data_IF_354308277923
#
_entry.id   IF_354308277923
#
_cell.length_a   1.000
_cell.length_b   1.000
_cell.length_c   1.000
_cell.angle_alpha   90.00
_cell.angle_beta   90.00
_cell.angle_gamma   90.00
#
_symmetry.space_group_name_H-M   'P 1'
#
loop_
_entity.id
_entity.type
_entity.pdbx_description
1 polymer ?
#
# COMPACT_ATOMS: atom_id res chain seq x y z
N UNK A 1 11.91 -7.35 -6.03
CA UNK A 1 11.30 -6.21 -5.25
C UNK A 1 10.18 -5.09 -6.05
N UNK A 2 9.63 -5.61 -7.24
CA UNK A 2 8.80 -5.02 -7.49
C UNK A 2 7.27 -4.36 -7.72
N UNK A 3 6.59 -4.85 -6.49
CA UNK A 3 4.90 -5.52 -6.51
C UNK A 3 4.99 -4.38 -4.93
N UNK A 4 6.10 -3.72 -4.80
CA UNK A 4 5.91 -2.56 -3.49
C UNK A 4 5.66 -1.49 -4.52
N UNK A 5 5.99 -1.10 -5.49
CA UNK A 5 5.90 0.45 -6.21
C UNK A 5 4.92 0.29 -7.02
N UNK A 6 4.16 -0.77 -7.12
CA UNK A 6 2.92 -0.60 -7.72
C UNK A 6 1.98 -1.87 -7.60
N UNK A 7 1.12 -1.76 -6.65
CA UNK A 7 0.31 -2.56 -5.64
C UNK A 7 -0.96 -3.74 -6.29
N UNK A 8 -1.23 -3.11 -7.77
CA UNK A 8 -2.04 -3.10 -8.74
C UNK A 8 -0.77 -5.18 -8.85
N UNK A 9 0.36 -4.17 -9.50
CA UNK A 9 1.11 -5.24 -10.34
C UNK A 9 1.85 -6.45 -8.98
N UNK A 10 1.95 -5.93 -8.04
CA UNK A 10 2.32 -7.08 -6.91
C UNK A 10 1.21 -8.27 -6.86
N UNK A 11 -0.17 -7.38 -6.91
CA UNK A 11 -1.47 -8.94 -6.98
C UNK A 11 -1.43 -9.23 -8.08
N UNK A 12 -1.09 -9.15 -9.07
CA UNK A 12 -1.20 -9.79 -10.93
C UNK A 12 0.20 -10.85 -10.30
N UNK A 13 0.68 -10.69 -9.97
CA UNK A 13 2.25 -11.99 -9.68
C UNK A 13 1.79 -12.81 -8.64
N UNK A 14 0.90 -11.99 -7.55
CA UNK A 14 0.61 -12.68 -6.49
C UNK A 14 0.01 -13.78 -7.29
N UNK A 15 -1.38 -13.52 -7.78
CA UNK A 15 -2.54 -14.86 -9.16
C UNK A 15 -1.94 -15.63 -9.91
N UNK A 16 -0.71 -14.34 -10.65
CA UNK A 16 -0.25 -15.69 -12.06
C UNK A 16 0.54 -16.74 -11.19
N UNK A 17 1.46 -16.22 -9.93
CA UNK A 17 2.30 -17.23 -9.60
C UNK A 17 1.83 -18.38 -8.15
N UNK A 18 0.58 -17.99 -7.95
CA UNK A 18 -0.37 -18.78 -7.04
C UNK A 18 -0.08 -20.15 -6.93
N UNK A 19 0.08 -20.84 -8.20
CA UNK A 19 0.01 -22.06 -8.42
C UNK A 19 1.36 -22.75 -8.57
N UNK A 20 2.29 -21.80 -9.47
CA UNK A 20 3.59 -22.37 -10.31
C UNK A 20 4.57 -22.03 -8.86
N UNK A 21 4.70 -21.07 -8.40
CA UNK A 21 5.69 -20.46 -7.15
C UNK A 21 4.76 -19.96 -5.99
N UNK A 22 4.48 -20.23 -5.25
CA UNK A 22 3.85 -20.11 -4.03
C UNK A 22 4.46 -19.60 -3.19
N UNK A 23 5.98 -19.24 -2.90
CA UNK A 23 6.72 -18.66 -2.15
C UNK A 23 7.04 -17.31 -2.88
N UNK A 24 7.31 -17.25 -4.01
CA UNK A 24 7.39 -16.06 -5.05
C UNK A 24 6.01 -15.06 -4.81
N UNK A 25 4.90 -15.88 -5.08
CA UNK A 25 3.96 -15.02 -5.01
C UNK A 25 3.42 -14.70 -3.63
N UNK A 26 3.80 -15.55 -2.42
CA UNK A 26 3.32 -14.54 -1.09
C UNK A 26 4.36 -13.88 -0.87
N UNK A 27 5.65 -13.22 -1.43
CA UNK A 27 6.43 -12.01 -1.38
C UNK A 27 5.65 -11.45 -2.12
N UNK A 28 5.21 -11.32 -3.13
CA UNK A 28 4.65 -10.36 -3.95
C UNK A 28 3.59 -9.85 -3.75
N UNK A 29 2.55 -10.64 -3.18
CA UNK A 29 1.54 -10.21 -2.15
C UNK A 29 1.54 -9.39 -1.41
N UNK A 30 2.12 -9.84 -0.52
CA UNK A 30 2.46 -9.01 0.96
C UNK A 30 3.29 -8.14 0.53
N UNK A 31 4.15 -7.97 -0.42
CA UNK A 31 4.79 -6.17 -0.61
C UNK A 31 3.59 -5.62 -0.93
N UNK A 32 2.23 -5.87 -1.72
CA UNK A 32 1.13 -5.38 -2.54
C UNK A 32 0.67 -4.49 -1.13
N UNK A 33 0.40 -6.00 -0.48
CA UNK A 33 -0.74 -5.51 0.69
C UNK A 33 0.14 -4.04 1.87
N UNK A 34 1.45 -5.01 2.04
CA UNK A 34 2.32 -3.94 2.89
C UNK A 34 1.73 -2.29 2.20
N UNK A 35 2.19 -2.07 0.65
CA UNK A 35 2.55 -0.94 0.30
C UNK A 35 0.69 0.09 0.33
N UNK A 36 -0.41 -0.84 0.15
CA UNK A 36 -1.37 -0.42 0.00
C UNK A 36 -2.07 0.21 1.75
N UNK A 37 -1.63 -0.90 2.89
CA UNK A 37 -1.90 -0.26 4.21
C UNK A 37 -0.67 0.98 4.25
N UNK A 38 0.35 1.22 3.76
CA UNK A 38 1.19 2.17 3.93
C UNK A 38 0.53 3.74 3.22
N UNK A 39 0.04 3.52 2.30
CA UNK A 39 -0.61 4.32 1.30
C UNK A 39 -1.51 5.06 2.21
N UNK A 40 -2.49 4.41 2.93
CA UNK A 40 -4.02 4.60 3.40
C UNK A 40 -3.35 5.16 5.04
N UNK A 41 -2.80 4.65 5.31
CA UNK A 41 -1.93 4.97 6.52
C UNK A 41 -1.84 6.67 6.42
N UNK A 42 -1.00 6.75 5.75
CA UNK A 42 0.08 8.33 5.36
C UNK A 42 -1.10 9.23 5.06
N UNK A 43 -1.99 8.62 4.16
CA UNK A 43 -3.26 9.83 3.70
C UNK A 43 -4.40 10.40 4.73
N UNK A 44 -4.14 9.08 5.87
CA UNK A 44 -4.96 9.28 6.83
C UNK A 44 -4.20 10.46 7.79
N UNK A 45 -3.16 10.53 7.94
CA UNK A 45 -2.42 11.01 8.88
C UNK A 45 -2.04 12.48 8.30
N UNK A 46 -1.95 12.54 6.94
CA UNK A 46 -1.77 13.82 6.32
C UNK A 46 -3.76 14.95 6.29
N UNK A 47 -4.56 13.99 6.11
CA UNK A 47 -5.52 14.59 5.96
C UNK A 47 -6.11 14.83 7.19
N UNK A 48 -5.44 14.41 8.64
CA UNK A 48 -5.52 14.65 10.69
C UNK A 48 -4.86 15.67 10.10
N UNK A 49 -3.47 15.56 9.98
CA UNK A 49 -2.63 17.22 10.12
C UNK A 49 -3.23 18.17 9.39
N UNK A 50 -3.69 18.04 8.33
CA UNK A 50 -4.15 19.13 7.28
C UNK A 50 -5.62 20.02 8.07
N UNK A 51 -6.45 19.07 8.68
CA UNK A 51 -7.56 19.84 9.16
C UNK A 51 -7.01 20.00 10.48
N UNK A 52 -6.48 19.42 11.18
CA UNK A 52 -5.70 20.46 12.65
C UNK A 52 -5.07 21.76 12.21
N UNK A 53 -3.96 21.80 11.09
CA UNK A 53 -3.57 23.02 10.62
C UNK A 53 -4.62 24.03 10.18
N UNK A 54 -5.62 23.66 9.35
CA UNK A 54 -6.76 24.35 8.63
C UNK A 54 -7.86 25.09 9.89
N UNK A 55 -7.97 24.04 10.77
CA UNK A 55 -8.83 24.67 12.32
C UNK A 55 -7.85 25.83 12.93
N UNK A 56 -6.43 25.58 13.27
CA UNK A 56 -5.61 26.49 13.86
C UNK A 56 -5.21 27.80 13.31
N UNK A 57 -5.86 27.98 11.84
CA UNK A 57 -5.35 29.19 10.84
C UNK A 57 -6.89 29.99 11.07
N UNK A 58 -7.88 29.14 11.42
CA UNK A 58 -9.05 29.61 11.25
C UNK A 58 -9.28 30.52 12.54
N UNK A 59 -8.49 30.12 13.44
CA UNK A 59 -8.92 30.96 14.83
C UNK A 59 -7.79 32.04 15.06
#
# INVERSE_FOLDING_TARGET
MLGFFIPLVGLILFLVWKNEKPLSAKKAGMGALVSVILTVALYVIFIVIGVFVAMSSAS
#
